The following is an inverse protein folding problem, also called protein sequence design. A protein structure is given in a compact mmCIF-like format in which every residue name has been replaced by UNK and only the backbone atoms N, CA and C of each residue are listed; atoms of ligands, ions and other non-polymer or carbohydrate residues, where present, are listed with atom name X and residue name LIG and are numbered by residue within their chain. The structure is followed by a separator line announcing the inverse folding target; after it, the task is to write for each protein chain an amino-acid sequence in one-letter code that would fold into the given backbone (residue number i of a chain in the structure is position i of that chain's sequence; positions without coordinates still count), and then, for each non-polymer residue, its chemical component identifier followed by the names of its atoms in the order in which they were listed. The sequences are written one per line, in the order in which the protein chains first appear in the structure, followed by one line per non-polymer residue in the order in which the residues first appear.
data_IF_248617718550
#
_entry.id   IF_248617718550
#
_cell.length_a   1.000
_cell.length_b   1.000
_cell.length_c   1.000
_cell.angle_alpha   90.00
_cell.angle_beta   90.00
_cell.angle_gamma   90.00
#
_symmetry.space_group_name_H-M   'P 1'
#
loop_
_entity.id
_entity.type
_entity.pdbx_description
1 polymer ?
#
# COMPACT_ATOMS: atom_id res chain seq x y z
N UNK A 1 55.22 7.55 42.97
CA UNK A 1 55.75 8.02 41.73
C UNK A 1 55.35 6.32 40.87
N UNK A 2 54.23 7.81 40.05
CA UNK A 2 54.32 7.72 39.09
C UNK A 2 54.57 6.29 37.84
N UNK A 3 52.83 5.78 37.73
CA UNK A 3 52.13 6.17 36.31
C UNK A 3 52.56 7.12 35.11
N UNK A 4 53.62 5.49 34.33
CA UNK A 4 53.59 5.77 32.68
C UNK A 4 53.82 5.03 31.79
N UNK A 5 53.05 3.37 32.38
CA UNK A 5 53.06 2.09 31.77
C UNK A 5 51.25 1.84 31.05
N UNK A 6 49.96 2.23 31.51
CA UNK A 6 49.28 1.39 31.36
C UNK A 6 48.47 2.93 30.23
N UNK A 7 48.88 4.06 30.09
CA UNK A 7 48.02 5.37 29.17
C UNK A 7 48.30 4.41 27.58
N UNK A 8 49.89 4.23 27.38
CA UNK A 8 49.76 4.18 25.49
C UNK A 8 49.23 2.83 25.83
N UNK A 9 48.53 1.99 25.84
CA UNK A 9 47.96 0.67 25.25
C UNK A 9 46.81 1.19 25.42
N UNK A 10 45.77 1.61 25.89
CA UNK A 10 44.60 2.15 26.07
C UNK A 10 44.39 3.65 24.74
N UNK A 11 45.60 3.91 24.49
CA UNK A 11 45.60 5.40 23.42
C UNK A 11 45.34 4.48 21.94
N UNK A 12 45.58 3.51 21.65
CA UNK A 12 45.55 2.50 20.30
C UNK A 12 44.86 1.55 19.90
N UNK A 13 44.04 0.80 20.53
CA UNK A 13 42.37 0.06 20.46
C UNK A 13 41.27 1.04 20.04
N UNK A 14 41.48 2.32 20.40
CA UNK A 14 40.09 2.62 20.17
C UNK A 14 40.04 3.51 18.48
N UNK A 15 40.80 2.93 17.69
CA UNK A 15 41.18 3.59 16.41
C UNK A 15 40.75 2.74 14.98
N UNK A 16 40.06 1.27 15.34
CA UNK A 16 40.05 0.69 14.20
C UNK A 16 38.58 -0.39 14.50
N UNK A 17 37.57 0.49 14.76
CA UNK A 17 36.40 -0.82 14.32
C UNK A 17 35.32 0.55 13.88
N UNK A 18 35.69 -0.37 12.28
CA UNK A 18 34.33 -0.15 11.72
C UNK A 18 33.22 0.57 11.01
N UNK A 19 33.57 1.78 10.40
CA UNK A 19 33.03 2.57 9.80
C UNK A 19 31.97 1.45 8.55
N UNK A 20 31.38 0.13 8.71
CA UNK A 20 30.09 -0.16 8.17
C UNK A 20 28.98 0.62 8.38
N UNK A 21 29.19 1.74 6.88
CA UNK A 21 27.82 2.50 6.88
C UNK A 21 26.86 1.18 6.11
N UNK A 22 26.03 1.14 7.56
CA UNK A 22 24.79 -0.36 6.89
C UNK A 22 23.77 1.52 5.99
N UNK A 23 23.97 1.13 4.75
CA UNK A 23 23.22 1.67 4.01
C UNK A 23 21.72 1.48 3.94
N UNK A 24 21.21 1.67 5.23
CA UNK A 24 19.51 0.75 5.76
C UNK A 24 19.13 2.20 4.11
N UNK A 25 18.97 1.16 2.72
CA UNK A 25 17.87 1.32 1.97
C UNK A 25 16.47 1.80 2.54
N UNK A 26 15.90 2.88 2.99
CA UNK A 26 14.83 3.03 3.30
C UNK A 26 13.44 2.10 2.28
N UNK A 27 13.62 0.76 2.01
CA UNK A 27 12.56 0.44 1.28
C UNK A 27 11.40 0.21 2.22
N UNK A 28 10.14 0.99 1.83
CA UNK A 28 9.17 0.77 2.85
C UNK A 28 8.59 -1.41 3.35
N UNK A 29 9.12 -1.22 4.61
CA UNK A 29 8.69 -2.85 5.11
C UNK A 29 8.16 -3.69 4.37
N UNK A 30 8.80 -4.67 3.84
CA UNK A 30 8.02 -6.08 3.48
C UNK A 30 6.28 -6.30 4.55
N UNK A 31 5.41 -6.72 4.13
CA UNK A 31 4.83 -7.08 4.82
C UNK A 31 4.57 -8.38 5.29
N UNK A 32 4.60 -8.93 6.73
CA UNK A 32 4.77 -10.38 7.00
C UNK A 32 3.10 -10.78 7.16
N UNK A 33 2.90 -12.06 7.82
CA UNK A 33 2.07 -13.13 8.07
C UNK A 33 1.11 -12.55 9.44
N UNK A 34 2.36 -12.44 10.17
CA UNK A 34 1.79 -11.98 11.69
C UNK A 34 1.30 -10.66 11.86
N UNK A 35 1.80 -9.34 10.81
CA UNK A 35 1.24 -8.61 10.55
C UNK A 35 -0.43 -7.97 9.89
N UNK A 36 -0.33 -8.94 8.90
CA UNK A 36 -1.37 -9.61 8.19
C UNK A 36 -2.96 -10.24 9.45
N UNK A 37 -2.40 -11.08 10.37
CA UNK A 37 -3.27 -11.55 11.05
C UNK A 37 -3.38 -10.76 12.26
N UNK A 38 -2.26 -9.78 12.71
CA UNK A 38 -2.79 -8.52 13.56
C UNK A 38 -4.02 -7.63 13.08
N UNK A 39 -3.38 -7.60 11.66
CA UNK A 39 -4.20 -5.71 11.23
C UNK A 39 -6.09 -7.07 11.62
N UNK A 40 -5.85 -8.04 10.62
CA UNK A 40 -7.41 -8.61 10.54
C UNK A 40 -8.25 -8.84 12.00
N UNK A 41 -7.85 -9.01 13.23
CA UNK A 41 -8.19 -9.03 14.44
C UNK A 41 -8.29 -7.61 14.89
N UNK A 42 -7.68 -6.62 14.19
CA UNK A 42 -8.25 -4.90 14.31
C UNK A 42 -8.85 -4.53 13.54
N UNK A 43 -8.87 -4.30 12.28
CA UNK A 43 -9.83 -3.64 11.36
C UNK A 43 -10.95 -3.64 11.81
N UNK A 44 -12.08 -4.36 11.65
CA UNK A 44 -13.64 -4.31 12.40
C UNK A 44 -13.67 -3.17 13.57
N UNK A 45 -13.00 -3.27 14.46
CA UNK A 45 -13.18 -2.47 14.99
C UNK A 45 -12.27 -1.22 14.84
N UNK A 46 -11.54 -0.87 14.50
CA UNK A 46 -10.88 0.08 14.08
C UNK A 46 -12.05 0.80 12.57
N UNK A 47 -12.23 0.01 11.90
CA UNK A 47 -13.35 0.68 11.07
C UNK A 47 -14.54 1.32 11.73
N UNK A 48 -15.09 0.40 12.88
CA UNK A 48 -16.00 0.92 13.97
C UNK A 48 -16.06 2.59 14.68
N UNK A 49 -14.65 2.38 14.87
CA UNK A 49 -13.77 4.01 15.36
C UNK A 49 -13.75 4.73 14.71
N UNK A 50 -13.16 4.71 12.99
CA UNK A 50 -13.23 5.65 12.51
C UNK A 50 -14.06 6.21 12.16
N UNK A 51 -15.70 5.46 11.65
CA UNK A 51 -17.23 6.01 11.29
C UNK A 51 -17.52 6.72 12.31
N UNK A 52 -17.48 6.55 13.45
CA UNK A 52 -17.66 7.21 15.06
C UNK A 52 -17.23 8.41 14.88
N UNK A 53 -16.03 8.53 14.51
CA UNK A 53 -15.12 9.73 14.03
C UNK A 53 -15.09 10.92 13.25
N UNK A 54 -15.50 10.39 12.06
CA UNK A 54 -15.45 10.55 10.82
C UNK A 54 -16.07 12.50 10.44
N UNK A 55 -16.82 12.72 11.14
CA UNK A 55 -17.14 14.20 11.32
C UNK A 55 -15.72 15.12 11.89
N UNK A 56 -15.10 14.91 12.66
CA UNK A 56 -14.01 15.04 13.39
C UNK A 56 -12.80 15.63 12.25
N UNK A 57 -13.03 14.18 11.21
CA UNK A 57 -11.88 14.35 10.64
C UNK A 57 -12.28 14.66 8.94
N UNK A 58 -13.58 15.04 8.51
CA UNK A 58 -13.79 15.87 7.83
C UNK A 58 -12.47 16.77 7.05
N UNK A 59 -11.67 16.73 6.26
CA UNK A 59 -11.02 17.62 5.43
C UNK A 59 -11.08 17.39 3.86
N UNK A 60 -10.82 18.62 3.21
CA UNK A 60 -10.86 18.68 1.77
C UNK A 60 -9.48 18.62 1.42
N UNK A 61 -8.21 18.25 1.94
CA UNK A 61 -7.20 17.72 1.86
C UNK A 61 -7.61 16.33 1.14
N UNK A 62 -7.07 16.16 0.02
CA UNK A 62 -7.36 14.56 -0.93
C UNK A 62 -5.78 13.67 -1.44
N UNK A 63 -5.50 12.94 -0.28
CA UNK A 63 -4.13 12.59 -0.74
C UNK A 63 -5.19 11.27 -1.81
N UNK A 64 -3.97 11.08 -2.97
CA UNK A 64 -4.76 9.60 -3.96
C UNK A 64 -3.99 8.61 -3.25
N UNK A 65 -4.54 7.93 -3.32
CA UNK A 65 -4.59 6.64 -2.02
C UNK A 65 -3.86 5.62 -2.93
N UNK A 66 -3.89 5.50 -4.16
CA UNK A 66 -3.23 4.72 -5.00
C UNK A 66 -2.23 4.83 -5.65
N UNK A 67 -1.98 5.93 -5.71
CA UNK A 67 -1.07 6.49 -6.16
C UNK A 67 0.57 6.60 -4.91
N UNK A 68 0.21 7.16 -3.51
CA UNK A 68 1.03 6.91 -2.76
C UNK A 68 1.91 5.89 -2.22
N UNK A 69 3.16 6.14 -1.53
CA UNK A 69 3.78 4.88 -0.98
C UNK A 69 2.89 4.51 0.18
N UNK A 70 2.75 3.28 1.12
CA UNK A 70 2.47 3.01 2.22
C UNK A 70 2.73 4.24 3.47
N UNK A 71 4.20 4.76 3.25
CA UNK A 71 4.56 5.72 4.17
C UNK A 71 3.98 7.08 4.36
N UNK A 72 3.54 7.51 2.90
CA UNK A 72 2.99 8.59 2.60
C UNK A 72 1.57 8.61 3.44
N UNK A 73 0.61 7.01 2.90
CA UNK A 73 -0.53 7.20 3.38
C UNK A 73 -0.42 7.13 4.74
N UNK A 74 0.88 6.75 5.35
CA UNK A 74 0.80 6.46 6.91
C UNK A 74 1.11 8.18 7.59
N UNK A 75 1.80 8.90 6.86
CA UNK A 75 2.19 10.06 7.63
C UNK A 75 1.19 11.08 7.45
N UNK A 76 0.73 10.94 6.21
CA UNK A 76 -0.88 11.76 6.05
C UNK A 76 -1.88 11.02 7.32
N UNK A 77 -2.00 9.86 7.40
CA UNK A 77 -3.58 9.32 8.38
C UNK A 77 -2.64 10.35 9.90
N UNK A 78 -1.54 10.15 10.09
CA UNK A 78 -0.96 10.26 11.58
C UNK A 78 -1.26 11.50 11.60
N UNK A 79 -0.87 12.66 10.84
CA UNK A 79 -0.93 14.42 11.13
C UNK A 79 -2.30 14.59 11.11
N UNK A 80 -3.32 14.17 10.13
CA UNK A 80 -4.70 14.23 10.52
C UNK A 80 -5.25 13.71 11.83
N UNK A 81 -4.33 12.47 12.27
CA UNK A 81 -5.24 12.19 13.63
C UNK A 81 -4.56 12.87 14.97
N UNK A 82 -3.61 13.45 14.65
CA UNK A 82 -2.49 14.64 15.78
C UNK A 82 -3.13 15.69 15.18
N UNK A 83 -3.69 16.28 14.22
CA UNK A 83 -4.40 17.70 14.08
C UNK A 83 -5.88 17.63 14.35
N UNK A 84 -6.62 16.64 14.86
CA UNK A 84 -8.21 16.47 15.18
C UNK A 84 -7.97 16.10 16.66
N UNK A 85 -6.78 15.95 17.22
CA UNK A 85 -6.58 15.13 18.64
C UNK A 85 -7.01 13.68 18.59
N UNK A 86 -6.95 13.03 18.05
CA UNK A 86 -7.73 11.89 17.93
C UNK A 86 -6.68 10.55 18.06
N UNK A 87 -5.37 11.14 17.64
CA UNK A 87 -3.40 10.27 17.99
C UNK A 87 -3.72 8.96 19.09
N UNK A 88 -3.60 9.83 20.49
CA UNK A 88 -3.79 9.12 21.22
C UNK A 88 -5.21 7.67 21.83
N UNK A 89 -6.15 8.27 21.13
CA UNK A 89 -7.40 7.34 21.18
C UNK A 89 -6.97 6.55 20.08
N UNK A 90 -6.77 6.59 18.78
CA UNK A 90 -6.37 5.71 18.27
C UNK A 90 -5.13 5.01 18.17
N UNK A 91 -4.47 4.95 18.90
CA UNK A 91 -2.93 4.34 19.40
C UNK A 91 -3.45 3.77 20.66
N UNK A 92 -4.46 3.98 22.03
CA UNK A 92 -5.10 3.03 23.21
C UNK A 92 -5.84 1.72 22.10
N UNK A 93 -6.43 2.29 21.45
CA UNK A 93 -7.84 1.01 20.50
C UNK A 93 -6.76 0.43 20.07
N UNK A 94 -5.54 0.85 18.75
CA UNK A 94 -4.50 -0.59 18.39
C UNK A 94 -3.62 -1.45 19.47
N UNK A 95 -3.43 -0.71 20.26
CA UNK A 95 -2.90 -1.53 21.54
C UNK A 95 -3.68 -2.94 22.16
N UNK A 96 -4.84 -2.55 21.86
CA UNK A 96 -6.00 -3.76 22.77
C UNK A 96 -5.61 -5.07 21.61
N UNK A 97 -5.16 -4.73 20.60
CA UNK A 97 -4.59 -5.65 19.69
C UNK A 97 -3.06 -6.06 19.71
N UNK A 98 -2.55 -5.73 19.86
CA UNK A 98 -1.09 -5.75 20.28
C UNK A 98 0.20 -5.23 19.39
N UNK A 99 -1.16 -3.88 18.80
CA UNK A 99 -0.42 -3.11 17.87
C UNK A 99 0.55 -1.83 18.67
N UNK A 100 2.19 -1.75 18.60
CA UNK A 100 2.25 -0.74 19.36
C UNK A 100 2.78 0.68 18.13
N UNK A 101 2.87 0.08 17.00
CA UNK A 101 3.48 1.41 15.89
C UNK A 101 1.73 1.59 15.21
N UNK A 102 1.19 2.55 15.15
CA UNK A 102 -0.04 2.86 14.55
C UNK A 102 0.72 3.86 13.22
N UNK A 103 2.08 4.15 12.86
CA UNK A 103 2.43 4.18 11.47
C UNK A 103 2.29 3.21 10.60
N UNK A 104 3.41 2.36 11.68
CA UNK A 104 2.95 0.86 10.61
C UNK A 104 1.56 0.19 10.34
N UNK A 105 0.35 0.64 11.20
CA UNK A 105 -0.49 -0.15 11.23
C UNK A 105 -0.89 0.42 9.49
N UNK A 106 -0.87 1.70 9.37
CA UNK A 106 -1.09 2.63 8.77
C UNK A 106 -0.73 2.31 7.17
N UNK A 107 0.45 2.02 7.11
CA UNK A 107 1.57 1.55 6.57
C UNK A 107 0.83 -0.29 6.03
N UNK A 108 0.84 -1.15 6.74
CA UNK A 108 0.13 -2.12 6.85
C UNK A 108 -1.30 -2.06 6.13
N UNK A 109 -2.21 -1.36 6.64
CA UNK A 109 -3.58 -1.05 5.89
C UNK A 109 -3.54 -0.69 4.38
N UNK A 110 -2.42 -0.31 4.02
CA UNK A 110 -2.04 0.61 2.62
C UNK A 110 -1.75 -0.34 1.50
N UNK A 111 -0.65 -1.83 2.47
CA UNK A 111 -0.13 -2.82 1.81
C UNK A 111 -0.94 -3.91 1.06
N UNK A 112 -1.96 -3.82 2.31
CA UNK A 112 -3.06 -4.89 2.22
C UNK A 112 -4.09 -4.61 1.13
N UNK A 113 -4.64 -3.25 0.97
CA UNK A 113 -5.64 -2.65 0.07
C UNK A 113 -4.50 -2.90 -1.14
N UNK A 114 -3.83 -2.35 -1.89
CA UNK A 114 -3.31 -2.27 -2.78
C UNK A 114 -2.84 -3.64 -3.29
N UNK A 115 -2.14 -4.32 -2.66
CA UNK A 115 -2.15 -5.67 -2.72
C UNK A 115 -2.86 -6.86 -3.01
N UNK A 116 -4.58 -6.40 -2.46
CA UNK A 116 -5.64 -6.82 -2.52
C UNK A 116 -6.04 -6.70 -3.79
N UNK A 117 -6.10 -5.38 -4.43
CA UNK A 117 -6.51 -4.78 -5.34
C UNK A 117 -6.24 -5.10 -6.61
N UNK A 118 -4.56 -5.38 -6.55
CA UNK A 118 -3.03 -6.17 -7.79
C UNK A 118 -4.11 -7.31 -7.78
N UNK A 119 -4.51 -8.65 -6.80
CA UNK A 119 -4.72 -9.77 -6.81
C UNK A 119 -5.96 -9.89 -7.58
N UNK A 120 -6.95 -8.53 -6.96
CA UNK A 120 -8.18 -9.16 -7.44
C UNK A 120 -8.38 -8.77 -9.41
N UNK A 121 -7.53 -7.91 -9.60
CA UNK A 121 -7.12 -7.42 -10.80
C UNK A 121 -7.04 -8.47 -11.63
N UNK A 122 -5.65 -9.31 -10.84
CA UNK A 122 -5.02 -10.57 -11.82
C UNK A 122 -6.76 -11.51 -12.11
N UNK A 123 -6.90 -11.83 -10.58
CA UNK A 123 -8.93 -12.74 -10.99
C UNK A 123 -9.82 -12.31 -12.08
N UNK A 124 -9.95 -10.56 -11.76
CA UNK A 124 -10.74 -10.23 -12.89
C UNK A 124 -10.64 -10.61 -14.57
N UNK A 125 -9.00 -9.93 -14.70
CA UNK A 125 -8.45 -10.22 -16.34
C UNK A 125 -8.45 -11.19 -16.56
N UNK A 126 -9.90 -11.35 -17.82
CA UNK A 126 -9.41 -12.55 -18.54
C UNK A 126 -8.02 -12.36 -19.60
N UNK A 127 -8.04 -14.20 -19.43
CA UNK A 127 -6.52 -14.18 -20.44
C UNK A 127 -6.52 -13.93 -21.52
N UNK A 128 -6.13 -12.95 -22.17
CA UNK A 128 -6.29 -12.60 -23.58
C UNK A 128 -6.90 -11.00 -23.89
N UNK A 129 -7.65 -10.33 -22.96
CA UNK A 129 -7.92 -9.20 -22.76
C UNK A 129 -7.46 -8.37 -23.89
N UNK A 130 -5.84 -8.35 -23.96
CA UNK A 130 -5.50 -7.50 -24.75
C UNK A 130 -5.45 -8.12 -26.30
N UNK A 131 -5.86 -9.48 -26.57
CA UNK A 131 -5.80 -9.67 -28.19
C UNK A 131 -7.74 -9.49 -28.19
N UNK A 132 -8.42 -9.51 -27.54
CA UNK A 132 -9.65 -8.87 -27.55
C UNK A 132 -10.11 -7.50 -28.18
N UNK A 133 -9.16 -7.05 -27.16
CA UNK A 133 -9.05 -5.07 -26.95
C UNK A 133 -8.64 -4.80 -28.69
N UNK A 134 -7.64 -5.51 -28.77
CA UNK A 134 -7.01 -5.25 -30.53
C UNK A 134 -7.94 -5.77 -31.84
N UNK A 135 -8.68 -6.89 -31.56
CA UNK A 135 -9.81 -7.08 -32.62
C UNK A 135 -10.55 -6.59 -32.50
N UNK A 136 -11.34 -5.87 -31.44
CA UNK A 136 -12.55 -4.49 -31.06
C UNK A 136 -11.36 -3.20 -31.86
N UNK A 137 -10.85 -2.58 -31.23
CA UNK A 137 -9.80 -2.05 -32.57
C UNK A 137 -10.02 -1.81 -33.87
N UNK A 138 -9.75 -3.02 -34.22
CA UNK A 138 -9.38 -3.03 -35.91
C UNK A 138 -10.51 -3.55 -36.28
N UNK A 139 -11.59 -4.10 -35.68
CA UNK A 139 -13.32 -3.89 -36.38
C UNK A 139 -13.60 -2.41 -36.00
N UNK A 140 -13.64 -1.78 -35.11
CA UNK A 140 -13.96 -0.15 -35.19
C UNK A 140 -13.48 0.38 -36.30
N UNK A 141 -12.08 0.36 -36.43
CA UNK A 141 -11.24 0.92 -37.92
C UNK A 141 -11.85 0.61 -39.36
N UNK A 142 -12.49 -0.63 -39.36
CA UNK A 142 -13.34 -1.11 -40.51
C UNK A 142 -14.61 -0.85 -40.68
N UNK A 143 -15.17 -0.45 -39.72
CA UNK A 143 -16.81 -0.05 -39.84
C UNK A 143 -17.16 1.21 -40.15
N UNK A 144 -18.00 0.79 -41.41
CA UNK A 144 -18.54 1.97 -42.25
C UNK A 144 -19.98 2.64 -41.39
N UNK A 145 -20.37 2.11 -40.06
CA UNK A 145 -21.73 2.68 -39.48
C UNK A 145 -21.23 3.64 -38.53
N UNK A 146 -20.19 4.56 -38.64
CA UNK A 146 -20.02 5.31 -37.26
C UNK A 146 -19.02 6.06 -38.37
N UNK A 147 -19.10 7.64 -38.18
CA UNK A 147 -18.91 9.00 -38.35
C UNK A 147 -16.81 8.85 -37.88
N UNK A 148 -16.41 9.27 -38.99
CA UNK A 148 -14.89 9.47 -37.84
C UNK A 148 -14.44 9.73 -36.67
N UNK A 149 -15.47 11.00 -36.84
CA UNK A 149 -15.44 11.42 -35.27
C UNK A 149 -15.45 10.45 -33.67
N UNK A 150 -16.58 9.78 -33.99
CA UNK A 150 -17.29 8.46 -33.32
C UNK A 150 -15.92 7.98 -32.72
N UNK A 151 -15.55 7.14 -33.99
CA UNK A 151 -14.29 6.44 -34.06
C UNK A 151 -13.71 6.87 -33.25
N UNK A 152 -12.71 7.94 -33.51
CA UNK A 152 -11.73 8.55 -32.91
C UNK A 152 -12.16 9.03 -31.29
N UNK A 153 -13.56 9.24 -30.98
CA UNK A 153 -13.61 8.69 -29.66
C UNK A 153 -13.96 7.60 -28.79
N UNK A 154 -13.92 6.49 -29.57
CA UNK A 154 -14.06 5.53 -29.12
C UNK A 154 -13.17 4.68 -28.91
N UNK A 155 -12.73 4.93 -30.11
CA UNK A 155 -10.89 4.70 -30.25
C UNK A 155 -9.75 5.14 -28.62
N UNK A 156 -9.80 6.61 -28.66
CA UNK A 156 -9.55 6.97 -27.20
C UNK A 156 -10.30 6.37 -25.90
N UNK A 157 -11.29 6.22 -25.65
CA UNK A 157 -11.56 5.64 -24.47
C UNK A 157 -11.44 3.91 -24.42
N UNK A 158 -10.96 3.02 -25.81
CA UNK A 158 -10.38 1.97 -25.50
C UNK A 158 -8.74 2.27 -25.49
N UNK A 159 -8.47 2.74 -26.02
CA UNK A 159 -6.82 3.18 -25.16
C UNK A 159 -6.38 3.36 -23.98
N UNK A 160 -7.51 4.22 -23.41
CA UNK A 160 -7.08 4.74 -21.89
C UNK A 160 -7.37 3.61 -21.09
N UNK A 161 -8.89 2.52 -21.20
CA UNK A 161 -9.21 1.46 -20.80
C UNK A 161 -8.20 0.57 -20.73
N UNK A 162 -7.06 0.12 -21.88
CA UNK A 162 -5.85 -0.74 -22.37
C UNK A 162 -4.40 -0.08 -21.50
N UNK A 163 -4.56 1.04 -21.76
CA UNK A 163 -3.47 1.87 -20.66
C UNK A 163 -3.61 0.88 -18.79
N UNK A 164 -5.22 1.44 -18.57
CA UNK A 164 -5.36 1.00 -17.14
C UNK A 164 -5.42 0.17 -16.77
N UNK A 165 -5.71 -1.07 -17.84
CA UNK A 165 -5.30 -2.37 -17.40
C UNK A 165 -4.06 -2.93 -17.75
N UNK A 166 -3.34 -2.70 -18.45
CA UNK A 166 -1.63 -2.58 -18.95
C UNK A 166 -1.15 -2.12 -17.22
N UNK A 167 -1.45 -1.04 -17.02
CA UNK A 167 -1.48 -0.74 -15.68
C UNK A 167 -1.07 -1.74 -14.79
N UNK A 168 -2.82 -2.22 -13.95
CA UNK A 168 -3.48 -3.13 -13.16
C UNK A 168 -2.50 -4.03 -13.78
N UNK A 169 -2.20 -5.09 -15.18
CA UNK A 169 -1.35 -5.92 -15.12
C UNK A 169 -0.05 -6.08 -15.07
N UNK A 170 0.43 -4.40 -14.72
CA UNK A 170 2.19 -4.58 -14.88
C UNK A 170 2.43 -4.41 -12.97
N UNK A 171 1.44 -4.05 -12.58
CA UNK A 171 0.86 -3.86 -10.78
C UNK A 171 0.96 -5.48 -10.22
N UNK A 172 -0.07 -6.22 -11.30
CA UNK A 172 -0.08 -7.93 -10.54
C UNK A 172 0.95 -8.60 -11.35
N UNK A 173 1.44 -8.34 -12.56
CA UNK A 173 2.43 -9.19 -12.83
C UNK A 173 3.94 -9.19 -11.85
N UNK A 174 4.07 -7.87 -11.37
CA UNK A 174 5.05 -7.82 -10.35
C UNK A 174 4.60 -8.34 -8.97
N UNK A 175 4.34 -9.51 -8.94
CA UNK A 175 4.46 -10.25 -7.77
C UNK A 175 5.10 -9.55 -6.84
N UNK A 176 4.33 -9.00 -5.65
CA UNK A 176 5.27 -8.39 -4.40
C UNK A 176 5.40 -9.48 -3.54
N UNK A 177 6.41 -9.40 -2.61
CA UNK A 177 6.28 -10.03 -1.18
C UNK A 177 4.99 -10.00 -0.73
N UNK A 178 4.52 -8.77 -0.14
CA UNK A 178 3.18 -8.32 0.27
C UNK A 178 2.09 -9.52 -0.53
N UNK A 179 1.83 -9.55 -1.97
CA UNK A 179 1.17 -10.30 -2.38
C UNK A 179 1.12 -11.64 -2.73
N UNK A 180 2.17 -12.19 -1.87
CA UNK A 180 2.71 -13.61 -2.00
C UNK A 180 1.81 -13.68 -0.56
N UNK A 181 2.63 -13.09 0.68
CA UNK A 181 1.72 -13.18 2.33
C UNK A 181 0.33 -12.95 2.27
N UNK A 182 -0.35 -12.33 1.40
CA UNK A 182 -1.82 -12.09 1.27
C UNK A 182 -2.43 -13.12 0.93
N UNK A 183 -2.16 -14.03 -0.37
CA UNK A 183 -2.71 -15.32 -0.71
C UNK A 183 -3.37 -16.16 0.39
N UNK A 184 -3.07 -16.64 1.34
CA UNK A 184 -3.90 -17.08 2.33
C UNK A 184 -5.08 -16.63 3.18
N UNK A 185 -4.71 -15.28 2.82
CA UNK A 185 -6.08 -14.56 4.03
C UNK A 185 -7.23 -14.07 3.23
N UNK A 186 -6.54 -14.13 1.41
CA UNK A 186 -7.57 -12.94 0.59
C UNK A 186 -9.31 -13.23 0.74
N UNK A 187 -9.99 -14.69 1.39
CA UNK A 187 -11.25 -14.79 1.88
C UNK A 187 -11.84 -14.06 3.08
N UNK A 188 -10.96 -13.82 4.06
CA UNK A 188 -11.10 -12.56 5.13
C UNK A 188 -11.10 -11.69 4.91
N UNK A 189 -9.58 -10.90 3.63
CA UNK A 189 -9.60 -9.54 4.07
C UNK A 189 -11.04 -9.29 2.75
N UNK A 190 -11.42 -10.09 1.99
CA UNK A 190 -12.46 -10.09 1.38
C UNK A 190 -13.66 -9.49 2.00
N UNK A 191 -14.03 -10.36 3.24
CA UNK A 191 -14.93 -10.38 4.10
C UNK A 191 -14.99 -9.31 4.87
N UNK A 192 -13.69 -8.55 5.43
CA UNK A 192 -14.14 -7.31 5.98
C UNK A 192 -14.42 -5.97 4.83
N UNK A 193 -13.48 -6.16 3.91
CA UNK A 193 -14.10 -5.10 2.90
C UNK A 193 -15.69 -5.26 2.47
N UNK A 194 -16.15 -6.09 2.16
CA UNK A 194 -17.28 -6.32 1.87
C UNK A 194 -18.23 -6.05 3.09
N UNK A 195 -17.79 -5.72 3.89
CA UNK A 195 -18.61 -5.03 5.47
C UNK A 195 -18.52 -4.06 5.76
N UNK A 196 -17.58 -2.89 4.35
CA UNK A 196 -17.79 -1.70 4.71
C UNK A 196 -18.78 -0.83 3.23
N UNK A 197 -19.52 -1.76 2.68
CA UNK A 197 -20.38 -1.30 1.85
C UNK A 197 -21.82 -1.93 2.48
#
# INVERSE_FOLDING_TARGET
MWDLGMKKIISKVCQLVILIGFVCSVNAKDLTSNEVELWLKAAPQVMSWLEQNKSKMASDDKLDFLKSSPQQVAEYATQMLQKHGLYKDFSQLLKQYGIQNQTRFFEIQTQIMQSFIALSAQQAMPQGINKEMMDALSQLENSDALTDEQKAQMKRQMMNMMGQAMQLEQQAKNSTQDMKVLQPYLIQIKQIFSALE
#
